data_IF_044735027687
#
_entry.id   IF_044735027687
#
_cell.length_a   1.000
_cell.length_b   1.000
_cell.length_c   1.000
_cell.angle_alpha   90.00
_cell.angle_beta   90.00
_cell.angle_gamma   90.00
#
_symmetry.space_group_name_H-M   'P 1'
#
loop_
_entity.id
_entity.type
_entity.pdbx_description
1 polymer ?
#
# COMPACT_ATOMS: atom_id res chain seq x y z
N UNK A 1 -1.23 6.12 -1.77
CA UNK A 1 0.20 5.11 -2.25
C UNK A 1 0.90 5.79 -3.16
N UNK A 2 2.13 5.68 -2.67
CA UNK A 2 3.76 6.10 -3.33
C UNK A 2 4.37 4.51 -3.56
N UNK A 3 4.84 4.30 -4.80
CA UNK A 3 5.65 3.31 -5.03
C UNK A 3 6.84 3.37 -5.65
N UNK A 4 7.90 2.55 -5.65
CA UNK A 4 9.14 2.97 -6.02
C UNK A 4 9.62 1.72 -6.29
N UNK A 5 10.47 1.50 -7.29
CA UNK A 5 11.37 0.11 -7.54
C UNK A 5 13.11 0.32 -8.23
N UNK A 6 13.36 -0.76 -8.33
CA UNK A 6 14.78 -0.26 -8.65
C UNK A 6 14.71 0.00 -10.17
N UNK A 7 13.60 -0.52 -11.08
CA UNK A 7 13.94 -0.46 -12.22
C UNK A 7 12.94 1.04 -13.00
N UNK A 8 12.00 1.54 -11.96
CA UNK A 8 12.30 2.63 -11.77
C UNK A 8 12.60 4.39 -12.09
N UNK A 9 14.00 4.06 -11.41
CA UNK A 9 14.93 4.94 -11.51
C UNK A 9 14.38 6.22 -10.59
N UNK A 10 14.69 7.40 -11.28
CA UNK A 10 13.80 8.59 -10.45
C UNK A 10 12.46 9.02 -10.34
N UNK A 11 11.73 7.61 -11.05
CA UNK A 11 10.32 8.20 -10.92
C UNK A 11 9.39 7.16 -9.83
N UNK A 12 8.18 8.10 -9.44
CA UNK A 12 7.52 7.10 -8.31
C UNK A 12 6.05 7.24 -9.18
N UNK A 13 6.01 5.82 -8.77
CA UNK A 13 4.00 5.79 -9.28
C UNK A 13 3.38 5.94 -8.27
N UNK A 14 2.21 6.91 -8.06
CA UNK A 14 1.16 7.02 -7.87
C UNK A 14 -0.36 6.17 -7.83
N UNK A 15 -0.82 6.26 -6.40
CA UNK A 15 -2.03 4.84 -6.89
C UNK A 15 -3.24 4.85 -6.06
N UNK A 16 -3.86 4.24 -5.57
CA UNK A 16 -5.19 3.79 -4.68
C UNK A 16 -5.62 2.44 -4.39
N UNK A 17 -6.11 2.03 -3.83
CA UNK A 17 -6.11 0.40 -3.63
C UNK A 17 -7.77 0.48 -4.38
N UNK A 18 -7.70 -0.21 -4.82
CA UNK A 18 -9.02 -0.30 -5.79
C UNK A 18 -10.04 -1.42 -5.17
N UNK A 19 -9.58 -2.41 -4.77
CA UNK A 19 -9.93 -3.84 -3.63
C UNK A 19 -9.36 -4.67 -3.59
N UNK A 20 -9.68 -6.08 -2.98
CA UNK A 20 -8.94 -6.83 -2.17
C UNK A 20 -9.95 -8.01 -3.17
N UNK A 21 -9.25 -9.04 -3.55
CA UNK A 21 -9.87 -10.16 -4.14
C UNK A 21 -9.20 -11.55 -3.66
N UNK A 22 -9.96 -12.58 -2.98
CA UNK A 22 -9.56 -13.61 -2.91
C UNK A 22 -8.96 -14.80 -4.27
N UNK A 23 -8.22 -15.17 -4.08
CA UNK A 23 -8.34 -15.96 -5.32
C UNK A 23 -7.29 -17.61 -5.11
N UNK A 24 -7.94 -18.27 -4.76
CA UNK A 24 -7.81 -19.97 -4.43
C UNK A 24 -6.82 -19.33 -2.77
N UNK A 25 -5.88 -19.66 -3.03
CA UNK A 25 -4.44 -19.68 -1.53
C UNK A 25 -4.01 -17.88 -1.46
N UNK A 26 -4.47 -17.54 -2.37
CA UNK A 26 -4.00 -15.98 -2.57
C UNK A 26 -4.95 -14.87 -2.34
N UNK A 27 -4.74 -14.20 -1.47
CA UNK A 27 -5.51 -12.47 -1.54
C UNK A 27 -4.46 -11.56 -2.73
N UNK A 28 -5.74 -11.58 -3.53
CA UNK A 28 -5.12 -10.59 -4.77
C UNK A 28 -5.48 -8.98 -4.14
N UNK A 29 -4.18 -8.20 -3.96
CA UNK A 29 -4.56 -7.04 -4.20
C UNK A 29 -4.16 -5.81 -5.09
N UNK A 30 -5.63 -5.16 -5.42
CA UNK A 30 -5.30 -4.37 -6.75
C UNK A 30 -5.15 -3.07 -6.43
N UNK A 31 -4.83 -2.42 -7.07
CA UNK A 31 -3.83 -0.70 -6.91
C UNK A 31 -4.30 -0.34 -8.35
N UNK A 32 -5.05 0.87 -8.65
CA UNK A 32 -4.95 1.63 -9.50
C UNK A 32 -3.83 2.75 -9.43
N UNK A 33 -3.21 2.72 -10.48
CA UNK A 33 -1.93 3.56 -10.35
C UNK A 33 -2.83 4.84 -11.29
N UNK A 34 -2.45 6.06 -10.84
CA UNK A 34 -3.26 7.19 -11.71
C UNK A 34 -1.86 8.10 -12.30
N UNK A 35 -0.52 8.11 -11.78
CA UNK A 35 0.93 8.41 -12.41
C UNK A 35 1.92 7.96 -12.09
N UNK A 36 2.66 8.12 -13.47
CA UNK A 36 2.96 8.81 -14.56
C UNK A 36 1.97 8.18 -15.22
N UNK A 37 1.84 7.17 -15.27
CA UNK A 37 0.76 6.10 -16.11
C UNK A 37 -0.46 5.18 -16.09
N UNK A 38 -1.31 5.72 -16.70
CA UNK A 38 -2.07 4.80 -15.74
C UNK A 38 -2.34 3.04 -15.72
N UNK A 39 -2.32 2.17 -15.26
CA UNK A 39 -2.23 0.81 -15.16
C UNK A 39 -2.61 0.27 -13.35
N UNK A 40 -3.10 -1.02 -13.57
CA UNK A 40 -3.72 -1.69 -12.29
C UNK A 40 -2.11 -2.81 -12.44
N UNK A 41 -1.79 -2.38 -10.90
CA UNK A 41 -0.86 -3.62 -9.91
C UNK A 41 -1.77 -4.76 -9.49
N UNK A 42 -1.24 -5.32 -9.67
CA UNK A 42 -1.27 -7.15 -8.48
C UNK A 42 -0.70 -7.10 -7.88
N UNK A 43 -1.36 -7.14 -6.30
CA UNK A 43 0.29 -7.70 -5.63
C UNK A 43 -0.51 -9.26 -5.34
N UNK A 44 -0.04 -10.09 -5.33
CA UNK A 44 -0.60 -11.97 -4.94
C UNK A 44 0.25 -11.23 -3.45
N UNK A 45 -0.66 -12.04 -2.25
CA UNK A 45 -0.44 -12.11 -0.69
C UNK A 45 -0.58 -13.60 -0.61
N UNK A 46 0.48 -14.53 -0.17
CA UNK A 46 0.28 -15.77 -0.33
C UNK A 46 -0.01 -15.79 1.41
N UNK A 47 -0.87 -17.01 1.75
CA UNK A 47 -1.48 -17.00 3.33
C UNK A 47 -0.23 -16.68 4.58
N UNK A 48 1.16 -17.43 4.31
CA UNK A 48 2.11 -16.77 4.97
C UNK A 48 2.72 -15.24 5.10
N UNK A 49 2.49 -14.84 3.59
CA UNK A 49 2.41 -12.91 3.47
C UNK A 49 1.82 -12.71 4.22
N UNK A 50 0.50 -13.01 4.42
CA UNK A 50 -0.58 -12.23 4.88
C UNK A 50 -0.61 -12.32 6.41
N UNK A 51 0.03 -13.30 6.84
CA UNK A 51 0.21 -13.47 8.26
C UNK A 51 1.71 -12.99 9.12
N UNK A 52 2.83 -12.19 7.91
CA UNK A 52 3.56 -11.77 8.20
C UNK A 52 3.09 -9.87 7.75
N UNK A 53 2.16 -9.95 7.14
CA UNK A 53 1.45 -8.54 6.92
C UNK A 53 1.00 -8.09 8.20
N UNK A 54 -0.37 -8.66 8.97
CA UNK A 54 -0.91 -9.06 10.09
C UNK A 54 0.02 -8.53 10.88
N UNK A 55 0.77 -9.51 11.56
CA UNK A 55 2.11 -9.62 12.12
C UNK A 55 2.64 -8.04 12.47
N UNK A 56 3.41 -7.31 11.38
CA UNK A 56 3.91 -6.28 11.35
C UNK A 56 2.76 -4.63 11.30
N UNK A 57 1.76 -5.25 11.04
CA UNK A 57 0.33 -3.88 11.30
C UNK A 57 0.26 -3.81 12.60
N UNK A 58 0.53 -4.95 13.58
CA UNK A 58 0.16 -5.07 14.80
C UNK A 58 0.91 -4.49 15.78
N UNK A 59 2.27 -4.01 15.38
CA UNK A 59 3.14 -3.01 15.54
C UNK A 59 2.68 -2.10 16.40
N UNK A 60 3.44 -1.74 17.49
CA UNK A 60 1.88 -0.14 18.40
C UNK A 60 2.68 1.03 17.69
N UNK A 61 3.80 1.24 16.93
CA UNK A 61 3.99 2.26 16.30
C UNK A 61 3.08 2.72 15.67
N UNK A 62 2.51 1.45 14.72
CA UNK A 62 1.57 1.28 13.48
C UNK A 62 0.41 1.74 13.68
N UNK A 63 -0.49 0.82 14.92
CA UNK A 63 -1.70 0.92 15.76
C UNK A 63 -1.41 2.23 16.15
N UNK A 64 -0.93 3.22 17.07
CA UNK A 64 -0.80 4.43 17.22
C UNK A 64 -1.00 5.56 16.17
N UNK A 65 -0.41 4.97 14.79
CA UNK A 65 -0.54 6.33 13.85
C UNK A 65 -1.97 5.69 12.99
N UNK A 66 -2.68 4.04 13.11
CA UNK A 66 -4.00 4.06 12.64
C UNK A 66 -4.94 4.44 13.34
N UNK A 67 -4.24 4.64 14.77
CA UNK A 67 -5.64 5.36 15.90
C UNK A 67 -5.59 6.61 16.09
N UNK A 68 -4.52 7.16 15.56
CA UNK A 68 -4.25 8.76 15.74
C UNK A 68 -5.55 9.32 14.93
N UNK A 69 -6.78 10.36 15.41
CA UNK A 69 -7.58 10.87 15.02
C UNK A 69 -6.71 11.77 13.93
N UNK A 70 -5.73 12.56 14.18
CA UNK A 70 -5.32 13.81 13.16
C UNK A 70 -5.21 13.08 12.00
N UNK A 71 -4.66 12.14 12.12
CA UNK A 71 -4.63 11.49 10.13
C UNK A 71 -5.70 11.18 9.79
N UNK A 72 -6.95 10.69 10.93
CA UNK A 72 -8.01 10.77 9.64
C UNK A 72 -8.49 12.00 9.14
N UNK A 73 -8.58 13.26 9.86
CA UNK A 73 -9.03 14.22 9.30
C UNK A 73 -7.80 14.88 7.86
N UNK A 74 -6.64 14.06 7.99
CA UNK A 74 -5.34 14.73 6.95
C UNK A 74 -5.98 14.49 5.63
N UNK A 75 -6.78 14.87 5.00
CA UNK A 75 -6.92 15.10 3.22
C UNK A 75 -5.92 14.74 2.80
N UNK A 76 -4.94 15.30 2.76
CA UNK A 76 -3.65 16.00 2.22
C UNK A 76 -1.94 15.10 2.24
N UNK A 77 -2.07 14.02 2.68
CA UNK A 77 -0.66 13.77 3.63
C UNK A 77 0.52 14.13 3.22
N UNK A 78 1.54 14.52 3.59
CA UNK A 78 2.80 15.05 3.14
C UNK A 78 3.63 14.60 2.21
N UNK A 79 4.31 14.49 1.27
CA UNK A 79 5.10 13.06 0.57
C UNK A 79 6.32 13.09 1.66
N UNK A 80 6.33 11.40 1.60
CA UNK A 80 7.22 10.66 2.60
C UNK A 80 8.51 10.69 2.43
N UNK A 81 9.25 11.61 1.29
CA UNK A 81 10.75 11.39 1.00
C UNK A 81 11.12 10.34 0.26
N UNK A 82 12.20 10.09 0.57
CA UNK A 82 12.64 8.85 0.24
C UNK A 82 12.37 7.60 0.71
N UNK A 83 11.75 7.05 0.67
CA UNK A 83 11.23 5.65 1.41
C UNK A 83 11.36 4.12 0.04
#
# INVERSE_FOLDING_TARGET
MYFRSTGLGKTELKGSIAGLQRQGDYLIMHVDVTDPVKWRIRAGLAFSDLGTLLRVMFRISILGFVLNPMQWFNKKPRHPGEF
#
